data_IF_667028953862
#
_entry.id   IF_667028953862
#
_cell.length_a   1.000
_cell.length_b   1.000
_cell.length_c   1.000
_cell.angle_alpha   90.00
_cell.angle_beta   90.00
_cell.angle_gamma   90.00
#
_symmetry.space_group_name_H-M   'P 1'
#
loop_
_entity.id
_entity.type
_entity.pdbx_description
1 polymer ?
#
# COMPACT_ATOMS: atom_id res chain seq x y z
N UNK A 1 -18.19 -27.90 0.83
CA UNK A 1 -17.24 -28.33 0.27
C UNK A 1 -16.52 -27.00 -0.30
N UNK A 2 -15.25 -26.79 0.45
CA UNK A 2 -14.60 -25.47 0.59
C UNK A 2 -14.03 -25.53 -0.99
N UNK A 3 -14.50 -24.14 -1.93
CA UNK A 3 -13.45 -24.07 -3.11
C UNK A 3 -12.16 -24.12 -2.73
N UNK A 4 -11.06 -24.47 -3.36
CA UNK A 4 -10.03 -24.10 -3.35
C UNK A 4 -9.70 -23.19 -3.50
N UNK A 5 -8.59 -22.27 -2.52
CA UNK A 5 -8.03 -20.66 -2.52
C UNK A 5 -7.85 -20.68 -3.94
N UNK A 6 -8.10 -19.59 -4.64
CA UNK A 6 -7.24 -19.29 -6.13
C UNK A 6 -6.02 -19.00 -5.67
N UNK A 7 -5.11 -19.22 -6.58
CA UNK A 7 -3.50 -19.05 -6.83
C UNK A 7 -3.41 -17.82 -7.44
N UNK A 8 -2.30 -17.03 -6.70
CA UNK A 8 -1.97 -15.55 -7.11
C UNK A 8 -1.51 -15.50 -8.87
N UNK A 9 -2.24 -14.41 -8.92
CA UNK A 9 -1.86 -14.26 -9.83
C UNK A 9 -1.13 -12.90 -11.15
N UNK A 10 0.29 -13.54 -11.33
CA UNK A 10 1.36 -12.24 -11.03
C UNK A 10 0.73 -11.34 -12.51
N UNK A 11 0.14 -12.15 -13.29
CA UNK A 11 -0.17 -10.91 -14.76
C UNK A 11 -1.49 -9.73 -13.87
N UNK A 12 -2.41 -10.13 -13.61
CA UNK A 12 -3.57 -9.40 -12.37
C UNK A 12 -2.63 -8.23 -11.49
N UNK A 13 -1.21 -9.12 -11.00
CA UNK A 13 -1.06 -8.18 -9.99
C UNK A 13 0.29 -7.10 -11.05
N UNK A 14 0.39 -7.67 -12.09
CA UNK A 14 1.56 -6.82 -13.02
C UNK A 14 0.48 -5.40 -13.59
N UNK A 15 -0.85 -5.93 -13.65
CA UNK A 15 -2.10 -5.07 -14.44
C UNK A 15 -2.06 -4.17 -13.15
N UNK A 16 -2.32 -4.29 -11.72
CA UNK A 16 -2.30 -3.14 -10.97
C UNK A 16 -1.61 -2.12 -10.58
N UNK A 17 0.11 -2.90 -10.64
CA UNK A 17 1.32 -1.70 -11.15
C UNK A 17 0.93 -0.64 -12.45
N UNK A 18 0.34 -1.34 -13.20
CA UNK A 18 0.33 -0.55 -14.42
C UNK A 18 -0.68 0.73 -14.76
N UNK A 19 -1.71 0.27 -13.95
CA UNK A 19 -2.98 1.21 -13.57
C UNK A 19 -2.26 2.04 -12.58
N UNK A 20 -1.60 1.57 -11.75
CA UNK A 20 -0.95 3.01 -10.64
C UNK A 20 0.11 3.61 -11.31
N UNK A 21 0.47 3.48 -12.37
CA UNK A 21 1.48 4.42 -12.89
C UNK A 21 0.68 5.18 -14.34
N UNK A 22 -0.55 5.23 -14.14
CA UNK A 22 -1.28 6.31 -14.89
C UNK A 22 -1.60 7.14 -13.74
N UNK A 23 -1.06 7.42 -13.02
CA UNK A 23 -1.93 8.14 -11.85
C UNK A 23 -0.45 8.88 -11.20
N UNK A 24 0.72 9.30 -11.66
CA UNK A 24 2.43 9.95 -11.48
C UNK A 24 2.22 11.42 -11.20
N UNK A 25 2.17 12.18 -10.65
CA UNK A 25 3.07 12.10 -9.23
C UNK A 25 1.71 11.00 -8.45
N UNK A 26 1.88 10.66 -7.19
CA UNK A 26 1.15 9.59 -6.52
C UNK A 26 1.93 10.48 -4.60
N UNK A 27 2.58 11.77 -5.18
CA UNK A 27 2.83 12.24 -3.76
C UNK A 27 1.28 12.32 -2.78
N UNK A 28 1.83 12.36 -1.31
CA UNK A 28 0.70 12.78 -0.74
C UNK A 28 -0.33 14.61 -1.04
N UNK A 29 -1.24 14.62 -1.45
CA UNK A 29 -2.20 15.72 -1.08
C UNK A 29 -2.57 16.10 -3.00
N UNK A 30 -1.88 15.11 -3.88
CA UNK A 30 -1.96 15.49 -5.60
C UNK A 30 -3.44 14.76 -5.60
N UNK A 31 -3.71 14.74 -7.35
CA UNK A 31 -4.76 14.27 -7.82
C UNK A 31 -4.17 12.72 -8.29
N UNK A 32 -2.70 12.16 -8.37
CA UNK A 32 -2.59 10.68 -8.79
C UNK A 32 -2.60 10.01 -7.80
N UNK A 33 -2.21 10.71 -6.33
CA UNK A 33 -2.66 10.08 -4.82
C UNK A 33 -3.99 9.70 -4.81
N UNK A 34 -5.01 10.52 -4.54
CA UNK A 34 -6.17 10.58 -4.55
C UNK A 34 -6.79 9.28 -5.32
N UNK A 35 -6.77 9.28 -6.71
CA UNK A 35 -7.01 8.62 -7.74
C UNK A 35 -6.60 6.80 -7.19
N UNK A 36 -5.33 6.89 -6.88
CA UNK A 36 -4.73 5.43 -6.61
C UNK A 36 -5.59 5.47 -5.37
N UNK A 37 -5.73 6.25 -4.32
CA UNK A 37 -6.34 5.62 -3.03
C UNK A 37 -7.99 5.15 -3.64
N UNK A 38 -8.43 5.65 -4.40
CA UNK A 38 -9.84 5.73 -4.70
C UNK A 38 -9.59 4.26 -5.75
N UNK A 39 -8.87 4.43 -6.35
CA UNK A 39 -8.42 2.35 -7.01
C UNK A 39 -8.35 1.84 -6.41
N UNK A 40 -7.30 1.88 -5.16
CA UNK A 40 -7.45 0.88 -3.87
C UNK A 40 -8.08 0.60 -3.31
N UNK A 41 -9.30 1.29 -2.73
CA UNK A 41 -10.52 1.19 -2.08
C UNK A 41 -11.66 0.18 -3.02
N UNK A 42 -11.48 0.83 -4.12
CA UNK A 42 -12.55 0.13 -5.05
C UNK A 42 -12.08 -1.39 -5.67
N UNK A 43 -10.82 -1.86 -5.47
CA UNK A 43 -10.42 -3.02 -5.76
C UNK A 43 -10.65 -3.59 -4.71
N UNK A 44 -10.51 -3.15 -3.39
CA UNK A 44 -10.59 -4.00 -2.14
C UNK A 44 -11.98 -4.89 -2.17
N UNK A 45 -12.99 -3.00 -2.13
CA UNK A 45 -14.61 -3.48 -2.34
C UNK A 45 -15.22 -4.46 -2.68
N UNK A 46 -14.81 -4.45 -4.35
CA UNK A 46 -15.18 -5.67 -5.32
C UNK A 46 -14.81 -6.87 -5.36
N UNK A 47 -13.39 -7.12 -4.18
CA UNK A 47 -12.99 -8.05 -3.95
C UNK A 47 -13.48 -9.04 -2.35
N UNK A 48 -14.73 -8.11 -2.04
CA UNK A 48 -15.44 -8.30 -0.94
C UNK A 48 -14.49 -8.31 0.63
N UNK A 49 -13.70 -7.01 0.70
CA UNK A 49 -13.29 -6.43 1.93
C UNK A 49 -14.30 -5.23 2.29
N UNK A 50 -14.40 -5.54 4.02
CA UNK A 50 -14.80 -4.48 4.56
C UNK A 50 -13.79 -3.33 4.92
N UNK A 51 -13.74 -2.05 4.10
CA UNK A 51 -12.45 -0.64 3.47
C UNK A 51 -13.06 0.18 4.84
N UNK A 52 -12.11 0.65 5.79
CA UNK A 52 -12.04 1.72 6.65
C UNK A 52 -11.04 2.71 5.47
N UNK A 53 -11.27 3.93 5.32
CA UNK A 53 -10.06 4.70 5.65
C UNK A 53 -9.87 5.45 6.58
N UNK A 54 -8.22 5.49 6.93
CA UNK A 54 -8.07 6.64 8.17
C UNK A 54 -7.48 7.55 7.96
N UNK A 55 -8.20 8.96 7.99
CA UNK A 55 -7.77 10.05 7.76
C UNK A 55 -7.16 10.50 8.40
N UNK A 56 -6.14 11.86 8.69
CA UNK A 56 -5.65 12.23 9.59
C UNK A 56 -5.17 13.69 8.97
N UNK A 57 -4.64 14.64 9.92
CA UNK A 57 -4.08 15.59 9.22
C UNK A 57 -2.82 15.14 9.39
N UNK A 58 -1.61 15.66 8.11
CA UNK A 58 -0.33 15.57 8.51
C UNK A 58 0.58 16.51 8.12
N UNK A 59 1.21 17.38 8.40
CA UNK A 59 1.92 19.01 7.93
C UNK A 59 0.77 19.81 7.38
N UNK A 60 1.00 20.32 5.90
CA UNK A 60 -0.22 20.61 5.10
C UNK A 60 -0.94 19.95 4.40
N UNK A 61 -0.97 18.29 4.74
CA UNK A 61 -2.03 17.72 4.19
C UNK A 61 -2.99 16.48 4.78
N UNK A 62 -3.92 16.19 4.32
CA UNK A 62 -4.92 14.98 4.66
C UNK A 62 -4.50 14.01 4.53
N UNK A 63 -3.56 13.17 5.32
CA UNK A 63 -3.48 11.86 4.68
C UNK A 63 -4.24 11.02 5.02
N UNK A 64 -4.06 9.86 4.24
CA UNK A 64 -5.17 8.69 3.61
C UNK A 64 -4.58 6.98 4.04
N UNK A 65 -4.62 6.70 5.32
CA UNK A 65 -4.66 5.07 5.23
C UNK A 65 -5.51 4.40 4.77
N UNK A 66 -5.27 3.39 4.15
CA UNK A 66 -6.60 2.13 3.43
C UNK A 66 -6.35 0.78 4.26
N UNK A 67 -7.96 0.26 4.67
CA UNK A 67 -7.69 -1.13 5.53
C UNK A 67 -8.28 -1.93 5.10
N UNK A 68 -8.33 -2.36 4.34
CA UNK A 68 -9.25 -3.33 4.21
C UNK A 68 -9.52 -4.61 5.36
N UNK A 69 -10.34 -5.24 5.84
CA UNK A 69 -10.62 -6.03 6.86
C UNK A 69 -11.59 -7.59 6.32
N UNK A 70 -11.50 -8.66 6.66
CA UNK A 70 -11.88 -9.53 6.66
C UNK A 70 -11.85 -11.01 7.21
N UNK A 71 -12.55 -11.97 7.50
CA UNK A 71 -12.38 -12.80 8.46
C UNK A 71 -12.58 -12.29 9.94
N UNK A 72 -12.15 -13.28 10.79
CA UNK A 72 -12.42 -13.18 12.28
C UNK A 72 -11.37 -14.03 13.14
N UNK A 73 -10.92 -13.33 14.12
CA UNK A 73 -10.05 -14.44 15.14
C UNK A 73 -8.99 -13.41 15.38
N UNK A 74 -7.98 -14.02 15.66
CA UNK A 74 -6.36 -13.24 15.48
C UNK A 74 -6.13 -12.34 14.29
N UNK A 75 -5.51 -11.31 15.00
CA UNK A 75 -5.33 -10.43 13.42
C UNK A 75 -3.58 -10.97 13.03
N UNK A 76 -3.75 -10.61 11.67
CA UNK A 76 -2.74 -10.84 10.89
C UNK A 76 -3.04 -9.37 9.59
N UNK A 77 -1.49 -8.46 9.79
CA UNK A 77 -1.47 -7.78 9.16
C UNK A 77 -0.30 -7.51 7.73
N UNK A 78 -0.80 -7.18 6.36
CA UNK A 78 -0.47 -6.72 5.68
C UNK A 78 0.01 -5.74 4.96
N UNK A 79 1.04 -5.48 4.77
CA UNK A 79 1.30 -3.47 4.65
C UNK A 79 1.91 -3.53 3.13
N UNK A 80 1.61 -2.21 2.94
CA UNK A 80 2.41 -1.59 1.76
C UNK A 80 2.29 -0.05 2.13
N UNK A 81 3.25 0.62 1.12
CA UNK A 81 3.08 2.11 1.15
C UNK A 81 2.20 2.33 -0.38
N UNK A 82 1.52 3.55 -0.38
CA UNK A 82 1.27 3.35 -1.72
C UNK A 82 1.35 4.92 -1.83
N UNK A 83 1.81 5.99 -1.49
CA UNK A 83 2.47 7.22 -1.64
C UNK A 83 3.79 7.11 -2.29
N UNK A 84 4.50 8.06 -3.29
CA UNK A 84 5.53 8.43 -3.73
C UNK A 84 6.50 9.29 -3.36
N UNK A 85 7.85 9.12 -3.55
CA UNK A 85 8.38 10.38 -2.70
C UNK A 85 8.58 11.61 -3.88
N UNK A 86 8.74 12.77 -3.36
CA UNK A 86 8.29 13.97 -3.91
C UNK A 86 9.38 14.29 -5.00
N UNK A 87 10.56 14.07 -4.63
CA UNK A 87 12.21 14.11 -5.53
C UNK A 87 12.94 13.00 -5.51
N UNK A 88 13.08 12.77 -6.41
CA UNK A 88 14.08 12.12 -6.94
C UNK A 88 15.56 12.33 -6.48
N UNK A 89 15.52 12.67 -5.31
CA UNK A 89 17.08 13.45 -4.52
C UNK A 89 18.29 12.42 -5.30
N UNK A 90 18.25 10.75 -5.34
CA UNK A 90 19.46 9.83 -5.35
C UNK A 90 19.71 9.55 -6.74
N UNK A 91 19.13 10.21 -8.05
CA UNK A 91 19.03 10.26 -9.45
C UNK A 91 20.63 10.50 -10.17
N UNK A 92 21.11 9.62 -10.37
CA UNK A 92 22.67 9.71 -11.08
C UNK A 92 22.53 11.36 -11.84
N UNK A 93 21.61 11.39 -12.86
CA UNK A 93 21.48 13.44 -13.09
C UNK A 93 20.82 13.92 -11.94
N UNK A 94 21.59 14.88 -11.97
CA UNK A 94 21.46 16.19 -10.91
C UNK A 94 20.17 16.63 -11.43
N UNK A 95 20.13 17.53 -13.31
CA UNK A 95 19.21 17.62 -13.32
C UNK A 95 17.29 16.83 -13.38
N UNK A 96 17.82 15.33 -12.80
CA UNK A 96 16.33 15.23 -12.41
C UNK A 96 15.99 15.09 -10.73
N UNK A 97 17.11 15.58 -9.84
CA UNK A 97 16.50 15.15 -8.59
C UNK A 97 15.51 16.31 -8.13
N UNK A 98 14.94 16.86 -8.76
CA UNK A 98 13.55 17.85 -8.56
C UNK A 98 12.86 17.19 -9.03
N UNK A 99 12.63 16.19 -10.06
CA UNK A 99 11.81 15.63 -10.48
C UNK A 99 11.15 14.57 -9.50
N UNK A 100 9.63 14.41 -9.53
CA UNK A 100 9.25 13.15 -8.92
C UNK A 100 9.73 11.91 -8.71
N UNK A 101 9.52 11.05 -8.22
CA UNK A 101 9.64 9.58 -8.14
C UNK A 101 8.22 8.48 -8.61
N UNK A 102 8.30 8.10 -9.68
CA UNK A 102 7.41 7.08 -10.34
C UNK A 102 6.40 6.18 -9.67
N UNK A 103 7.64 5.89 -8.49
CA UNK A 103 7.25 4.51 -7.82
C UNK A 103 6.81 3.25 -8.29
N UNK A 104 6.96 2.54 -9.13
CA UNK A 104 6.87 1.75 -9.73
C UNK A 104 6.84 0.27 -9.06
N UNK A 105 8.35 0.32 -8.44
CA UNK A 105 8.81 -0.29 -7.11
C UNK A 105 8.51 -0.15 -6.21
N UNK A 106 8.93 1.03 -5.78
CA UNK A 106 9.51 1.63 -4.40
C UNK A 106 7.49 2.63 -4.53
N UNK A 107 6.49 1.71 -3.37
CA UNK A 107 5.15 1.80 -3.25
C UNK A 107 4.39 0.94 -4.06
N UNK A 108 4.26 0.62 -5.65
CA UNK A 108 3.29 0.59 -6.64
C UNK A 108 3.20 -1.03 -6.41
N UNK A 109 4.46 -1.86 -6.51
CA UNK A 109 4.67 -3.32 -6.57
C UNK A 109 4.26 -3.75 -5.61
N UNK A 110 4.23 -3.37 -4.05
CA UNK A 110 3.92 -3.75 -2.52
C UNK A 110 1.90 -3.99 -3.02
N UNK A 111 0.99 -2.45 -3.13
CA UNK A 111 0.06 -2.27 -3.27
C UNK A 111 -0.41 -3.42 -4.26
N UNK A 112 -0.26 -3.62 -5.57
CA UNK A 112 -0.19 -4.99 -6.61
C UNK A 112 -0.46 -6.22 -5.89
N UNK A 113 0.55 -6.69 -4.97
CA UNK A 113 0.79 -7.73 -4.00
C UNK A 113 -0.60 -7.70 -3.28
N UNK A 114 -0.70 -6.99 -2.58
CA UNK A 114 -1.67 -6.71 -1.61
C UNK A 114 -2.98 -7.26 -2.40
N UNK A 115 -3.42 -6.08 -3.88
CA UNK A 115 -4.46 -6.05 -4.30
C UNK A 115 -4.79 -7.32 -4.85
N UNK A 116 -4.03 -8.18 -5.03
CA UNK A 116 -4.00 -9.69 -5.74
C UNK A 116 -4.18 -10.76 -4.74
N UNK A 117 -3.58 -10.64 -3.28
CA UNK A 117 -4.01 -10.86 -2.08
C UNK A 117 -5.23 -11.13 -1.68
N UNK A 118 -6.14 -9.47 -1.78
CA UNK A 118 -7.23 -9.56 -2.11
C UNK A 118 -8.18 -10.40 -2.19
N UNK A 119 -7.91 -10.67 -4.03
CA UNK A 119 -8.69 -11.24 -4.66
C UNK A 119 -8.69 -13.10 -4.58
N UNK A 120 -7.27 -13.30 -3.58
CA UNK A 120 -7.41 -14.88 -3.75
C UNK A 120 -7.23 -15.16 -2.53
N UNK A 121 -7.03 -14.68 -1.52
CA UNK A 121 -7.46 -15.11 0.45
C UNK A 121 -8.91 -15.30 0.42
N UNK A 122 -8.54 -15.92 1.20
CA UNK A 122 -10.43 -16.71 2.14
C UNK A 122 -9.90 -16.86 3.21
N UNK A 123 -9.99 -15.57 3.93
CA UNK A 123 -10.12 -15.30 5.46
C UNK A 123 -10.77 -16.01 5.96
N UNK A 124 -11.71 -16.32 5.98
CA UNK A 124 -12.76 -17.34 6.78
C UNK A 124 -12.77 -18.84 6.38
N UNK A 125 -11.55 -19.60 5.79
CA UNK A 125 -11.04 -20.81 6.22
C UNK A 125 -9.67 -20.53 7.26
N UNK A 126 -9.11 -19.68 7.15
CA UNK A 126 -8.31 -19.53 7.84
C UNK A 126 -7.97 -18.97 9.81
N UNK A 127 -9.78 -18.62 10.07
CA UNK A 127 -9.85 -19.05 11.60
C UNK A 127 -8.65 -17.06 12.08
N UNK A 128 -8.74 -16.51 10.82
CA UNK A 128 -7.84 -15.35 11.49
C UNK A 128 -9.06 -13.67 10.66
N UNK A 129 -8.57 -12.79 11.30
CA UNK A 129 -8.77 -11.71 10.80
C UNK A 129 -7.68 -11.32 9.89
N UNK A 130 -7.68 -10.63 8.91
CA UNK A 130 -6.45 -10.30 7.71
C UNK A 130 -6.87 -8.85 7.51
N UNK A 131 -6.09 -8.06 7.78
CA UNK A 131 -6.07 -6.70 7.78
C UNK A 131 -4.61 -6.34 6.61
N UNK A 132 -4.95 -5.45 5.31
CA UNK A 132 -4.63 -5.03 4.33
C UNK A 132 -4.38 -3.73 4.37
N UNK A 133 -3.41 -3.29 4.88
CA UNK A 133 -2.97 -1.71 5.19
C UNK A 133 -2.42 -1.27 3.95
N UNK A 134 -3.01 -0.57 3.26
CA UNK A 134 -2.31 0.75 2.57
C UNK A 134 -2.02 2.09 3.08
N UNK A 135 -0.66 1.91 3.65
CA UNK A 135 -0.09 3.27 3.96
C UNK A 135 0.27 4.30 3.41
N UNK A 136 0.14 5.79 3.78
CA UNK A 136 0.15 6.89 3.14
C UNK A 136 1.17 7.64 3.82
N UNK A 137 2.05 8.80 3.10
CA UNK A 137 3.02 9.13 4.02
C UNK A 137 4.85 8.25 4.57
N UNK A 138 4.54 7.50 3.39
CA UNK A 138 6.05 6.59 3.61
C UNK A 138 6.74 7.44 3.31
N UNK A 139 7.21 7.76 2.44
CA UNK A 139 8.20 8.00 1.79
C UNK A 139 9.29 9.34 1.32
N UNK A 140 8.47 10.40 2.11
CA UNK A 140 8.95 11.31 1.63
C UNK A 140 9.33 12.22 2.93
N UNK A 141 10.08 11.62 3.98
CA UNK A 141 10.86 11.71 5.02
C UNK A 141 12.04 12.49 4.66
N UNK A 142 12.41 13.30 5.57
CA UNK A 142 13.11 14.87 5.54
C UNK A 142 13.09 15.67 4.54
N UNK A 143 11.64 15.40 3.70
CA UNK A 143 11.77 16.91 2.84
C UNK A 143 10.94 17.87 3.73
N UNK A 144 11.08 18.99 3.98
CA UNK A 144 10.04 19.75 4.51
C UNK A 144 9.80 19.55 6.20
N UNK A 145 10.58 18.78 7.00
CA UNK A 145 10.83 17.94 8.33
C UNK A 145 9.83 17.52 8.07
N UNK A 146 9.37 16.39 7.28
CA UNK A 146 8.52 15.26 7.33
C UNK A 146 9.14 14.13 7.47
N UNK A 147 8.68 13.04 8.46
CA UNK A 147 8.82 11.70 8.99
C UNK A 147 8.51 10.73 7.96
N UNK A 148 9.52 9.51 8.31
CA UNK A 148 9.43 8.48 7.14
C UNK A 148 8.39 8.08 8.13
N UNK A 149 7.43 6.39 7.30
CA UNK A 149 6.49 5.81 7.94
C UNK A 149 5.46 6.51 8.89
N UNK A 150 4.90 8.12 8.48
CA UNK A 150 4.04 8.59 9.19
C UNK A 150 2.85 7.96 9.28
N UNK A 151 1.76 7.32 8.61
CA UNK A 151 1.17 6.57 8.29
C UNK A 151 0.82 5.24 8.69
N UNK A 152 2.27 4.35 9.11
CA UNK A 152 2.36 2.77 9.45
C UNK A 152 2.28 3.50 11.33
N UNK A 153 3.17 4.44 11.27
CA UNK A 153 2.97 4.75 13.08
C UNK A 153 1.81 5.59 13.68
N UNK A 154 0.85 6.72 12.54
CA UNK A 154 -0.14 6.93 12.96
C UNK A 154 -1.51 5.32 12.95
N UNK A 155 -1.16 4.68 12.20
CA UNK A 155 -2.11 3.19 12.76
C UNK A 155 -1.76 2.57 13.48
N UNK A 156 -0.21 2.07 13.93
CA UNK A 156 0.15 1.72 14.92
C UNK A 156 -0.64 1.85 16.37
N UNK A 157 0.01 3.49 16.52
CA UNK A 157 -0.72 4.11 17.49
C UNK A 157 -2.45 4.64 17.71
N UNK A 158 -3.25 4.04 16.88
CA UNK A 158 -4.26 3.94 16.85
C UNK A 158 -4.96 2.09 16.99
N UNK A 159 -4.14 1.02 16.84
CA UNK A 159 -4.11 -0.12 17.39
C UNK A 159 -5.26 -0.37 18.41
N UNK A 160 -6.30 -1.03 18.48
CA UNK A 160 -6.88 -1.85 19.39
C UNK A 160 -6.42 -3.33 20.01
N UNK A 161 -6.01 -3.82 19.15
CA UNK A 161 -5.34 -5.01 18.76
C UNK A 161 -4.09 -5.66 19.08
N UNK A 162 -3.18 -6.08 19.23
CA UNK A 162 -2.06 -6.62 19.45
C UNK A 162 -1.66 -7.81 18.14
N UNK A 163 -1.49 -7.34 16.94
CA UNK A 163 -1.28 -8.78 15.67
C UNK A 163 -0.48 -9.23 16.11
N UNK A 164 -0.92 -10.96 15.50
CA UNK A 164 0.12 -11.82 15.74
C UNK A 164 0.83 -12.06 14.78
N UNK A 165 0.62 -11.17 13.54
CA UNK A 165 2.13 -11.30 12.88
C UNK A 165 1.37 -9.96 11.77
N UNK A 166 2.69 -9.20 11.52
CA UNK A 166 2.67 -8.18 10.41
C UNK A 166 3.92 -8.45 9.29
N UNK A 167 3.10 -8.11 8.06
CA UNK A 167 4.12 -8.41 7.04
C UNK A 167 4.25 -7.40 6.27
N UNK A 168 5.27 -6.59 5.82
CA UNK A 168 5.36 -5.45 5.23
C UNK A 168 6.10 -5.91 3.56
N UNK A 169 5.21 -5.31 2.47
CA UNK A 169 5.78 -5.53 1.31
C UNK A 169 6.28 -4.67 0.68
N UNK A 170 7.21 -4.45 0.17
CA UNK A 170 8.07 -3.01 0.05
C UNK A 170 9.27 -2.96 -1.16
N UNK A 171 9.40 -2.59 -2.05
CA UNK A 171 10.38 -2.83 -3.64
C UNK A 171 10.04 -4.23 -4.02
N UNK A 172 9.34 -5.11 -3.92
CA UNK A 172 8.74 -6.71 -4.21
C UNK A 172 8.81 -6.72 -5.72
N UNK A 173 8.99 -5.63 -6.97
CA UNK A 173 9.02 -5.99 -8.28
C UNK A 173 9.97 -5.79 -9.21
N UNK A 174 11.33 -5.46 -8.38
CA UNK A 174 12.45 -5.56 -9.43
C UNK A 174 12.73 -7.04 -10.12
N UNK A 175 13.61 -6.79 -10.96
CA UNK A 175 13.54 -7.91 -12.08
C UNK A 175 14.33 -8.72 -11.75
N UNK A 176 15.42 -8.57 -10.99
CA UNK A 176 16.36 -9.16 -10.32
C UNK A 176 16.31 -9.26 -8.72
N UNK A 177 15.40 -9.07 -7.95
CA UNK A 177 14.98 -8.63 -6.92
C UNK A 177 15.89 -10.09 -5.76
N UNK A 178 16.07 -10.00 -5.11
CA UNK A 178 16.99 -11.09 -4.18
C UNK A 178 16.36 -10.43 -2.67
N UNK A 179 15.82 -11.27 -1.77
CA UNK A 179 14.99 -11.02 -0.61
C UNK A 179 16.16 -12.13 0.42
N UNK A 180 16.68 -11.84 1.52
CA UNK A 180 16.88 -12.50 2.69
C UNK A 180 16.68 -12.88 3.54
#
# INVERSE_FOLDING_TARGET
MGQPSAKFDAERAFGDVQAQMQWVPRSPGTDGWRQTGDYIVNQLKASGWTVEEQRFPYKDVEARNIVGRRGSGPVLIFGAHYDTRRVADSDPDPAKRTLPVPGANDGASGVAVLLELARVLQPETLGREIQLAFFDVEDNGWLDGWEWAAGSRYMAEHLTVQPEAVVIVDMVGDADLQLY
#
